data_IF_248459969533
#
_entry.id   IF_248459969533
#
_cell.length_a   1.000
_cell.length_b   1.000
_cell.length_c   1.000
_cell.angle_alpha   90.00
_cell.angle_beta   90.00
_cell.angle_gamma   90.00
#
_symmetry.space_group_name_H-M   'P 1'
#
loop_
_entity.id
_entity.type
_entity.pdbx_description
1 polymer ?
#
# COMPACT_ATOMS: atom_id res chain seq x y z
N UNK A 1 2.69 -3.19 -2.89
CA UNK A 1 2.22 -1.57 -2.72
C UNK A 1 1.20 -2.39 -4.17
N UNK A 2 -0.28 -1.46 -3.86
CA UNK A 2 -1.23 -1.70 -4.97
C UNK A 2 -1.05 -1.43 -6.41
N UNK A 3 -1.62 -2.61 -7.18
CA UNK A 3 -0.98 -2.37 -9.21
C UNK A 3 -1.76 -1.07 -9.46
N UNK A 4 -2.99 -1.02 -9.36
CA UNK A 4 -3.60 0.34 -9.32
C UNK A 4 -4.08 1.51 -8.24
N UNK A 5 -3.75 2.54 -8.76
CA UNK A 5 -4.23 3.32 -7.37
C UNK A 5 -5.42 4.01 -7.38
N UNK A 6 -6.38 3.47 -8.82
CA UNK A 6 -7.56 3.93 -8.57
C UNK A 6 -8.67 2.98 -7.82
N UNK A 7 -9.48 3.29 -7.41
CA UNK A 7 -10.96 2.37 -6.99
C UNK A 7 -11.19 1.85 -8.40
N UNK A 8 -10.61 0.44 -8.50
CA UNK A 8 -11.75 -0.03 -9.56
C UNK A 8 -13.15 -0.56 -9.31
N UNK A 9 -13.75 -0.48 -10.18
CA UNK A 9 -15.61 -0.25 -10.32
C UNK A 9 -16.26 -1.36 -9.06
N UNK A 10 -15.48 -2.69 -9.34
CA UNK A 10 -15.88 -3.49 -8.56
C UNK A 10 -14.81 -3.89 -7.07
N UNK A 11 -14.42 -2.28 -6.86
CA UNK A 11 -13.20 -3.07 -5.59
C UNK A 11 -12.33 -4.16 -5.59
N UNK A 12 -12.22 -5.03 -5.13
CA UNK A 12 -10.90 -5.87 -4.49
C UNK A 12 -11.67 -6.96 -5.51
N UNK A 13 -11.05 -8.00 -5.90
CA UNK A 13 -11.18 -9.00 -6.98
C UNK A 13 -11.80 -9.90 -5.98
N UNK A 14 -13.28 -10.51 -5.82
CA UNK A 14 -13.55 -11.96 -5.26
C UNK A 14 -14.58 -11.54 -3.98
N UNK A 15 -14.85 -10.03 -3.81
CA UNK A 15 -15.53 -9.74 -2.81
C UNK A 15 -16.82 -9.37 -3.42
N UNK A 16 -17.72 -9.66 -2.58
CA UNK A 16 -19.77 -9.81 -3.46
C UNK A 16 -20.22 -8.31 -3.06
N UNK A 17 -20.20 -7.67 -4.11
CA UNK A 17 -20.12 -6.33 -4.03
C UNK A 17 -21.62 -5.79 -3.79
N UNK A 18 -22.59 -6.99 -4.06
CA UNK A 18 -23.69 -6.23 -3.41
C UNK A 18 -23.95 -6.36 -1.88
N UNK A 19 -23.18 -6.90 -1.02
CA UNK A 19 -23.24 -6.71 0.11
C UNK A 19 -21.81 -5.80 0.71
N UNK A 20 -21.42 -5.63 0.02
CA UNK A 20 -19.53 -5.34 0.42
C UNK A 20 -18.71 -4.01 -0.20
N UNK A 21 -18.91 -3.18 0.11
CA UNK A 21 -17.84 -2.71 -0.72
C UNK A 21 -16.17 -2.44 -0.14
N UNK A 22 -15.15 -2.28 -1.48
CA UNK A 22 -14.11 -3.11 -1.22
C UNK A 22 -12.94 -2.34 -1.91
N UNK A 23 -11.72 -1.79 -1.16
CA UNK A 23 -10.62 -1.73 -1.80
C UNK A 23 -9.58 -1.85 -1.40
N UNK A 24 -8.42 -1.79 -2.47
CA UNK A 24 -6.80 -1.74 -1.98
C UNK A 24 -6.27 -0.94 -1.59
N UNK A 25 -5.84 -0.88 -0.69
CA UNK A 25 -4.86 0.03 0.37
C UNK A 25 -3.36 -0.82 0.33
N UNK A 26 -1.92 -0.08 0.27
CA UNK A 26 -0.86 0.07 0.20
C UNK A 26 -0.81 0.06 1.82
N UNK A 27 -0.27 -1.27 2.58
CA UNK A 27 0.56 -0.96 4.07
C UNK A 27 1.55 -0.96 3.89
N UNK A 28 1.97 0.47 4.95
CA UNK A 28 3.47 0.82 5.31
C UNK A 28 4.06 -0.32 6.96
N UNK A 29 4.87 -0.79 6.56
CA UNK A 29 5.97 -1.30 7.62
C UNK A 29 6.99 -0.83 8.30
N UNK A 30 7.94 -0.79 9.19
CA UNK A 30 8.95 -0.13 9.47
C UNK A 30 10.31 -1.54 9.13
N UNK A 31 11.40 -1.15 8.52
CA UNK A 31 12.39 -1.94 8.70
C UNK A 31 13.67 -1.29 8.84
N UNK A 32 14.90 -2.06 9.77
CA UNK A 32 16.02 -1.26 9.40
C UNK A 32 16.72 -1.95 8.32
N UNK A 33 17.20 -0.15 7.65
CA UNK A 33 18.15 -0.13 6.45
C UNK A 33 19.32 0.44 7.10
N UNK A 34 20.06 0.40 6.21
CA UNK A 34 21.32 1.72 5.88
C UNK A 34 21.00 2.39 5.13
N UNK A 35 20.45 3.39 5.34
CA UNK A 35 20.15 4.86 5.16
C UNK A 35 21.32 6.32 5.14
N UNK A 36 21.06 7.53 3.81
CA UNK A 36 21.80 8.41 4.01
C UNK A 36 20.90 9.35 3.82
N UNK A 37 20.81 10.21 4.92
CA UNK A 37 20.15 11.84 5.15
C UNK A 37 21.62 12.66 4.20
N UNK A 38 20.84 13.51 3.60
CA UNK A 38 22.21 14.03 3.15
C UNK A 38 22.41 15.22 4.29
N UNK A 39 22.25 15.25 5.57
CA UNK A 39 23.00 15.86 6.64
C UNK A 39 23.50 14.88 8.28
N UNK A 40 23.47 14.07 7.97
CA UNK A 40 23.79 13.12 8.97
C UNK A 40 24.25 11.42 8.78
N UNK A 41 25.34 10.84 9.81
CA UNK A 41 26.24 9.72 9.21
C UNK A 41 25.45 8.64 8.92
N UNK A 42 26.03 7.90 7.79
CA UNK A 42 25.64 6.24 7.60
C UNK A 42 26.89 5.41 8.85
N UNK A 43 25.59 4.92 9.76
CA UNK A 43 26.52 3.81 10.44
C UNK A 43 25.71 2.52 10.79
#
# INVERSE_FOLDING_TARGET
RCKEARPVKNGCRGIDDKHWNSQCKTSQTYVRALTSENNKLVG
#
